data_IF_938943791783
#
_entry.id   IF_938943791783
#
_cell.length_a   1.000
_cell.length_b   1.000
_cell.length_c   1.000
_cell.angle_alpha   90.00
_cell.angle_beta   90.00
_cell.angle_gamma   90.00
#
_symmetry.space_group_name_H-M   'P 1'
#
loop_
_entity.id
_entity.type
_entity.pdbx_description
1 polymer ?
#
# COMPACT_ATOMS: atom_id res chain seq x y z
N UNK A 1 1.47 15.66 -28.71
CA UNK A 1 1.05 14.30 -28.28
C UNK A 1 1.08 14.12 -26.80
N UNK A 2 0.12 14.05 -25.90
CA UNK A 2 0.26 13.57 -24.64
C UNK A 2 0.12 11.62 -24.36
N UNK A 3 1.24 11.30 -23.71
CA UNK A 3 0.90 10.16 -23.85
C UNK A 3 1.26 9.42 -22.65
N UNK A 4 -0.39 8.39 -22.83
CA UNK A 4 -1.09 7.94 -21.38
C UNK A 4 0.10 6.83 -20.82
N UNK A 5 0.68 7.11 -19.52
CA UNK A 5 1.10 5.97 -19.10
C UNK A 5 0.10 5.42 -17.83
N UNK A 6 0.38 4.19 -17.81
CA UNK A 6 -0.17 3.28 -16.68
C UNK A 6 0.19 2.46 -16.06
N UNK A 7 0.18 1.99 -14.76
CA UNK A 7 0.38 1.01 -13.95
C UNK A 7 -0.64 -0.50 -14.27
N UNK A 8 0.15 -1.51 -14.71
CA UNK A 8 -0.11 -2.55 -15.14
C UNK A 8 -0.36 -3.66 -14.20
N UNK A 9 0.10 -3.42 -12.97
CA UNK A 9 0.49 -4.40 -11.59
C UNK A 9 1.13 -3.51 -10.53
N UNK A 10 0.59 -3.90 -9.16
CA UNK A 10 1.14 -3.53 -8.13
C UNK A 10 1.56 -4.77 -7.19
N UNK A 11 2.61 -4.98 -6.24
CA UNK A 11 2.56 -5.61 -5.52
C UNK A 11 3.08 -4.43 -3.89
N UNK A 12 2.64 -5.12 -2.94
CA UNK A 12 3.15 -4.19 -1.62
C UNK A 12 3.69 -5.49 -0.79
N UNK A 13 4.75 -4.97 -0.38
CA UNK A 13 5.54 -5.36 1.39
C UNK A 13 5.42 -4.02 1.91
N UNK A 14 4.68 -4.24 2.80
CA UNK A 14 4.44 -2.93 4.25
C UNK A 14 4.51 -3.18 5.80
N UNK A 15 4.75 -2.47 6.87
CA UNK A 15 4.91 -2.80 7.92
C UNK A 15 3.11 -3.46 8.34
N UNK A 16 1.95 -3.00 7.37
CA UNK A 16 0.80 -3.62 7.69
C UNK A 16 0.35 -4.83 7.63
N UNK A 17 1.32 -5.41 6.39
CA UNK A 17 1.21 -6.88 6.22
C UNK A 17 1.67 -7.27 4.71
N UNK A 18 1.84 -8.14 3.98
CA UNK A 18 2.11 -8.65 2.29
C UNK A 18 1.03 -9.13 1.41
N UNK A 19 1.19 -8.10 0.58
CA UNK A 19 -0.13 -8.19 -0.56
C UNK A 19 -0.50 -6.90 -0.76
N UNK A 20 -1.17 -6.49 -1.57
CA UNK A 20 -2.05 -5.41 -2.16
C UNK A 20 -2.95 -5.23 -1.29
N UNK A 21 -3.85 -6.53 -1.12
CA UNK A 21 -4.79 -6.65 0.01
C UNK A 21 -4.69 -6.08 0.99
N UNK A 22 -3.46 -6.28 1.68
CA UNK A 22 -3.33 -6.03 3.39
C UNK A 22 -3.12 -4.34 3.19
N UNK A 23 -2.85 -3.97 2.27
CA UNK A 23 -1.99 -2.84 2.31
C UNK A 23 -3.66 -1.74 2.22
N UNK A 24 -4.24 -2.02 0.88
CA UNK A 24 -5.49 -1.65 0.61
C UNK A 24 -6.69 -1.56 1.81
N UNK A 25 -6.59 -2.81 2.70
CA UNK A 25 -7.72 -2.33 3.89
C UNK A 25 -6.69 -2.12 5.33
N UNK A 26 -5.44 -1.85 5.12
CA UNK A 26 -5.14 -0.65 6.38
C UNK A 26 -5.25 0.71 5.94
N UNK A 27 -5.19 1.11 4.91
CA UNK A 27 -5.27 2.50 3.93
C UNK A 27 -7.02 2.74 4.52
N UNK A 28 -7.69 1.66 3.72
CA UNK A 28 -9.19 2.05 3.87
C UNK A 28 -10.08 1.98 5.68
N UNK A 29 -9.31 1.59 6.82
CA UNK A 29 -9.55 1.34 7.80
C UNK A 29 -8.56 2.69 8.09
N UNK A 30 -8.14 3.25 8.06
CA UNK A 30 -7.01 4.55 8.35
C UNK A 30 -5.79 3.92 9.64
N UNK A 31 -5.79 2.25 9.38
CA UNK A 31 -4.78 2.05 10.47
C UNK A 31 -3.41 2.19 10.62
N UNK A 32 -2.43 3.31 11.44
CA UNK A 32 -1.04 3.17 11.06
C UNK A 32 -0.19 1.64 11.42
N UNK A 33 0.70 1.55 10.89
CA UNK A 33 1.28 0.51 10.93
C UNK A 33 2.80 0.84 11.46
N UNK A 34 2.94 2.17 11.82
CA UNK A 34 4.20 3.13 12.79
C UNK A 34 4.31 2.29 13.81
N UNK A 35 5.73 1.33 14.25
CA UNK A 35 5.66 1.44 15.63
C UNK A 35 6.90 2.13 15.71
N UNK A 36 6.56 3.56 17.44
CA UNK A 36 7.97 3.99 17.84
C UNK A 36 8.90 2.76 18.73
N UNK A 37 9.61 2.60 18.83
CA UNK A 37 10.78 2.29 19.88
C UNK A 37 10.66 3.24 20.60
N UNK A 38 10.48 2.00 22.07
CA UNK A 38 10.58 2.64 23.51
C UNK A 38 11.79 3.45 23.69
#
# INVERSE_FOLDING_TARGET
MDRRTVITGLGALTPAGVGVEALAHAIRDGRSAVRTPD
#
